data_IF_724571613251
#
_entry.id   IF_724571613251
#
_cell.length_a   1.000
_cell.length_b   1.000
_cell.length_c   1.000
_cell.angle_alpha   90.00
_cell.angle_beta   90.00
_cell.angle_gamma   90.00
#
_symmetry.space_group_name_H-M   'P 1'
#
loop_
_entity.id
_entity.type
_entity.pdbx_description
1 polymer ?
#
# COMPACT_ATOMS: atom_id res chain seq x y z
N UNK A 1 16.92 -62.16 8.24
CA UNK A 1 16.76 -63.67 8.51
C UNK A 1 17.43 -64.08 9.73
N UNK A 2 16.10 -64.31 10.58
CA UNK A 2 16.34 -65.02 11.67
C UNK A 2 15.73 -66.42 11.54
N UNK A 3 16.66 -67.34 11.92
CA UNK A 3 16.51 -69.10 11.58
C UNK A 3 15.69 -68.95 12.98
N UNK A 4 14.25 -69.26 13.71
CA UNK A 4 13.70 -69.99 14.30
C UNK A 4 13.78 -71.60 14.15
N UNK A 5 14.59 -72.00 15.44
CA UNK A 5 14.60 -73.46 15.40
C UNK A 5 13.63 -74.16 16.93
N UNK A 6 12.89 -74.87 16.73
CA UNK A 6 12.22 -75.02 17.33
C UNK A 6 13.33 -75.66 19.06
N UNK A 7 12.73 -75.84 20.74
CA UNK A 7 13.16 -75.73 21.20
C UNK A 7 13.56 -77.88 21.52
N UNK A 8 14.79 -77.99 21.93
CA UNK A 8 14.63 -79.12 22.73
C UNK A 8 15.11 -79.80 24.31
N UNK A 9 15.21 -80.91 24.50
CA UNK A 9 14.95 -80.70 26.15
C UNK A 9 15.73 -79.83 26.97
N UNK A 10 16.87 -79.56 26.48
CA UNK A 10 17.79 -78.53 26.73
C UNK A 10 17.38 -77.05 27.35
N UNK A 11 16.59 -76.59 26.36
CA UNK A 11 16.44 -75.49 25.88
C UNK A 11 14.45 -75.18 26.94
N UNK A 12 14.36 -76.50 26.78
CA UNK A 12 13.23 -76.56 27.97
C UNK A 12 13.46 -76.74 29.22
N UNK A 13 14.48 -77.17 29.38
CA UNK A 13 14.88 -77.35 31.10
C UNK A 13 15.70 -75.61 31.33
N UNK A 14 16.51 -75.20 30.47
CA UNK A 14 16.70 -73.64 30.38
C UNK A 14 16.06 -72.88 31.52
N UNK A 15 14.52 -72.83 30.36
CA UNK A 15 13.42 -72.31 30.89
C UNK A 15 12.62 -72.61 31.91
N UNK A 16 13.24 -73.65 32.44
CA UNK A 16 12.43 -74.56 34.21
C UNK A 16 13.55 -73.91 35.21
N UNK A 17 14.14 -73.27 34.89
CA UNK A 17 15.21 -72.91 35.95
C UNK A 17 15.17 -70.99 35.60
N UNK A 18 14.64 -71.04 34.90
CA UNK A 18 14.07 -68.86 34.49
C UNK A 18 13.25 -68.84 36.15
N UNK A 19 13.88 -67.19 36.50
CA UNK A 19 12.73 -66.97 37.28
C UNK A 19 11.41 -66.49 36.44
N UNK A 20 10.10 -66.66 37.01
CA UNK A 20 8.95 -66.73 36.43
C UNK A 20 9.53 -65.09 36.66
N UNK A 21 8.88 -64.45 35.54
CA UNK A 21 8.88 -62.18 35.62
C UNK A 21 6.90 -62.18 37.01
N UNK A 22 7.41 -61.37 37.57
CA UNK A 22 6.51 -61.30 38.88
C UNK A 22 5.37 -61.11 37.99
N UNK A 23 4.16 -61.67 38.57
CA UNK A 23 2.72 -61.24 37.74
C UNK A 23 2.74 -59.72 37.99
N UNK A 24 1.78 -58.96 37.03
CA UNK A 24 1.05 -57.83 37.16
C UNK A 24 0.96 -56.95 38.48
N UNK A 25 0.95 -57.92 39.30
CA UNK A 25 0.15 -57.27 41.13
C UNK A 25 1.55 -56.90 41.56
N UNK A 26 2.49 -57.19 41.35
CA UNK A 26 3.70 -57.03 42.27
C UNK A 26 4.45 -55.97 41.42
N UNK A 27 4.21 -54.77 40.81
CA UNK A 27 4.62 -54.12 39.81
C UNK A 27 4.95 -53.02 40.66
N UNK A 28 5.50 -51.84 40.48
CA UNK A 28 6.12 -50.68 41.50
C UNK A 28 4.64 -49.61 41.34
N UNK A 29 4.66 -48.74 42.68
CA UNK A 29 3.34 -48.01 42.73
C UNK A 29 3.27 -47.28 41.84
N UNK A 30 3.86 -46.75 40.91
CA UNK A 30 3.96 -45.62 39.74
C UNK A 30 2.73 -46.41 38.41
N UNK A 31 3.08 -47.89 38.36
CA UNK A 31 2.82 -48.49 37.57
C UNK A 31 1.15 -48.94 37.46
N UNK A 32 1.33 -49.24 38.84
CA UNK A 32 -0.19 -49.10 39.15
C UNK A 32 -1.20 -48.28 39.08
N UNK A 33 -0.58 -46.95 39.23
CA UNK A 33 -1.20 -45.25 38.94
C UNK A 33 -1.74 -44.89 37.62
N UNK A 34 -0.56 -46.02 36.76
CA UNK A 34 -0.35 -46.09 35.37
C UNK A 34 -1.63 -46.93 34.63
N UNK A 35 -1.92 -48.00 35.23
CA UNK A 35 -2.95 -49.05 34.75
C UNK A 35 -4.05 -48.54 34.94
N UNK A 36 -4.52 -48.13 36.37
CA UNK A 36 -5.55 -47.74 36.64
C UNK A 36 -6.07 -46.32 35.88
N UNK A 37 -5.11 -45.17 35.75
CA UNK A 37 -5.28 -44.56 34.65
C UNK A 37 -6.08 -45.14 33.13
N UNK A 38 -5.67 -46.25 32.92
CA UNK A 38 -5.75 -47.04 31.71
C UNK A 38 -7.20 -47.20 31.78
N UNK A 39 -7.24 -48.16 32.71
CA UNK A 39 -8.61 -48.58 32.84
C UNK A 39 -9.78 -47.58 32.98
N UNK A 40 -9.74 -46.52 33.67
CA UNK A 40 -10.47 -45.49 33.38
C UNK A 40 -11.07 -44.52 32.31
N UNK A 41 -9.43 -44.41 31.82
CA UNK A 41 -10.12 -44.41 29.93
C UNK A 41 -10.41 -45.06 29.06
N UNK A 42 -10.45 -46.22 29.57
CA UNK A 42 -10.78 -47.61 28.69
C UNK A 42 -12.49 -47.53 29.06
N UNK A 43 -12.69 -47.72 30.61
CA UNK A 43 -14.08 -47.57 31.08
C UNK A 43 -14.65 -45.95 30.51
N UNK A 44 -14.25 -44.97 30.52
CA UNK A 44 -14.68 -43.93 29.77
C UNK A 44 -14.94 -43.80 28.45
N UNK A 45 -13.99 -44.30 27.67
CA UNK A 45 -13.90 -44.40 25.98
C UNK A 45 -15.26 -45.58 26.14
N UNK A 46 -15.08 -46.60 26.57
CA UNK A 46 -16.27 -47.54 26.24
C UNK A 46 -17.90 -46.90 26.27
N UNK A 47 -18.22 -46.17 27.67
CA UNK A 47 -19.27 -45.68 28.18
C UNK A 47 -19.61 -44.44 26.77
N UNK A 48 -18.85 -43.36 26.04
CA UNK A 48 -18.76 -42.46 26.06
C UNK A 48 -19.92 -42.66 24.44
N UNK A 49 -20.91 -41.72 24.69
CA UNK A 49 -22.41 -42.17 23.86
C UNK A 49 -21.77 -41.78 22.11
N UNK A 50 -20.37 -41.50 21.74
CA UNK A 50 -19.94 -41.73 20.45
C UNK A 50 -19.60 -43.31 20.12
N UNK A 51 -19.30 -43.29 21.00
CA UNK A 51 -18.84 -45.43 21.15
C UNK A 51 -20.21 -45.83 20.28
N UNK A 52 -21.43 -45.27 20.19
CA UNK A 52 -23.02 -45.83 19.58
C UNK A 52 -22.89 -45.46 18.13
N UNK A 53 -22.09 -44.55 17.62
CA UNK A 53 -21.99 -44.14 16.14
C UNK A 53 -20.75 -45.55 15.35
N UNK A 54 -21.45 -45.69 14.02
CA UNK A 54 -20.83 -46.55 13.41
C UNK A 54 -19.55 -45.97 12.88
N UNK A 55 -18.97 -45.34 12.66
CA UNK A 55 -17.83 -44.45 12.60
C UNK A 55 -17.54 -43.45 13.14
N UNK A 56 -16.81 -44.12 14.36
CA UNK A 56 -16.33 -42.50 14.78
C UNK A 56 -15.18 -42.03 14.52
N UNK A 57 -14.56 -42.85 13.75
CA UNK A 57 -13.04 -42.31 13.02
C UNK A 57 -13.56 -41.11 12.26
N UNK A 58 -14.79 -41.37 11.33
CA UNK A 58 -14.94 -39.65 10.82
C UNK A 58 -15.64 -38.79 11.40
N UNK A 59 -15.97 -39.40 12.76
CA UNK A 59 -16.85 -37.66 13.74
C UNK A 59 -15.91 -37.19 14.64
N UNK A 60 -14.74 -37.96 14.74
CA UNK A 60 -13.21 -37.46 14.90
C UNK A 60 -12.56 -36.81 13.89
N UNK A 61 -12.84 -37.31 13.19
CA UNK A 61 -12.04 -36.13 11.30
C UNK A 61 -13.19 -35.12 11.48
N UNK A 62 -14.34 -35.02 11.53
CA UNK A 62 -14.78 -34.09 11.18
C UNK A 62 -14.65 -32.77 12.68
N UNK A 63 -14.90 -33.57 13.64
CA UNK A 63 -14.48 -32.75 14.92
C UNK A 63 -13.14 -32.21 15.03
N UNK A 64 -11.89 -32.53 14.67
CA UNK A 64 -10.59 -31.79 13.79
C UNK A 64 -10.77 -30.77 12.97
N UNK A 65 -11.65 -31.10 11.99
CA UNK A 65 -11.79 -30.42 10.98
C UNK A 65 -13.04 -28.76 11.55
N UNK A 66 -13.60 -29.08 12.09
CA UNK A 66 -14.10 -27.96 12.92
C UNK A 66 -13.16 -26.97 13.92
N UNK A 67 -12.55 -27.76 14.80
CA UNK A 67 -11.53 -27.26 15.45
C UNK A 67 -10.70 -26.43 14.26
N UNK A 68 -9.75 -26.71 13.30
CA UNK A 68 -9.39 -26.29 12.16
C UNK A 68 -10.10 -25.23 11.75
N UNK A 69 -11.26 -25.51 11.30
CA UNK A 69 -12.04 -23.97 11.03
C UNK A 69 -12.34 -22.99 11.87
N UNK A 70 -12.40 -23.69 13.33
CA UNK A 70 -12.57 -22.27 14.18
C UNK A 70 -11.52 -21.64 14.31
N UNK A 71 -10.44 -22.31 14.30
CA UNK A 71 -9.02 -21.60 14.45
C UNK A 71 -8.59 -21.09 12.86
N UNK A 72 -8.83 -21.32 12.07
CA UNK A 72 -8.62 -20.36 10.64
C UNK A 72 -10.15 -19.39 10.74
N UNK A 73 -11.05 -19.45 11.44
CA UNK A 73 -12.23 -18.46 11.61
C UNK A 73 -11.71 -17.08 12.39
N UNK A 74 -10.83 -17.43 13.53
CA UNK A 74 -10.30 -16.46 14.82
C UNK A 74 -9.47 -15.99 14.44
N UNK A 75 -8.37 -16.38 13.78
CA UNK A 75 -7.12 -16.06 13.09
C UNK A 75 -7.42 -15.02 11.92
N UNK A 76 -8.55 -15.63 11.02
CA UNK A 76 -9.42 -14.14 9.80
C UNK A 76 -9.81 -13.27 10.58
N UNK A 77 -10.48 -13.58 11.39
CA UNK A 77 -11.37 -12.05 12.19
C UNK A 77 -10.40 -11.43 12.97
N UNK A 78 -8.94 -11.81 13.68
CA UNK A 78 -8.34 -10.76 14.11
C UNK A 78 -7.67 -10.29 13.23
N UNK A 79 -7.06 -10.67 12.21
CA UNK A 79 -6.64 -9.88 11.14
C UNK A 79 -7.40 -9.06 10.62
N UNK A 80 -8.83 -9.39 10.15
CA UNK A 80 -9.60 -7.91 9.80
C UNK A 80 -9.60 -6.88 10.65
N UNK A 81 -9.85 -7.18 11.73
CA UNK A 81 -10.09 -6.21 13.10
C UNK A 81 -8.21 -5.94 13.32
N UNK A 82 -7.32 -5.67 13.15
CA UNK A 82 -6.01 -5.27 12.98
C UNK A 82 -5.97 -4.30 11.31
N UNK A 83 -6.00 -5.29 10.83
CA UNK A 83 -6.06 -3.87 9.33
C UNK A 83 -7.78 -3.17 9.35
N UNK A 84 -8.83 -3.17 9.67
CA UNK A 84 -9.69 -2.43 10.01
C UNK A 84 -9.15 -1.12 10.97
N UNK A 85 -8.59 -1.47 11.89
CA UNK A 85 -8.08 -0.50 12.98
C UNK A 85 -7.06 0.39 12.19
N UNK A 86 -6.35 -0.36 11.79
CA UNK A 86 -5.12 0.77 11.07
C UNK A 86 -5.27 1.33 9.55
N UNK A 87 -6.71 0.81 8.95
CA UNK A 87 -7.28 1.99 7.79
C UNK A 87 -7.99 2.94 8.30
N UNK A 88 -8.41 2.93 9.62
CA UNK A 88 -9.49 3.72 10.36
C UNK A 88 -8.47 4.99 10.71
N UNK A 89 -7.09 4.13 11.71
CA UNK A 89 -6.23 5.73 12.34
C UNK A 89 -5.52 6.06 11.04
N UNK A 90 -5.20 5.51 9.94
CA UNK A 90 -4.57 5.84 8.90
C UNK A 90 -5.86 7.28 8.16
N UNK A 91 -6.92 7.23 8.04
CA UNK A 91 -8.05 7.85 7.54
C UNK A 91 -8.22 9.13 8.80
N UNK A 92 -7.96 8.83 10.14
CA UNK A 92 -8.13 10.20 10.86
C UNK A 92 -7.24 11.08 10.93
N UNK A 93 -5.86 10.17 10.40
CA UNK A 93 -4.40 10.86 10.22
C UNK A 93 -4.45 12.03 9.43
N UNK A 94 -5.25 11.22 7.97
CA UNK A 94 -5.67 12.05 7.03
C UNK A 94 -6.35 13.41 7.14
N UNK A 95 -7.41 12.98 8.04
CA UNK A 95 -8.79 13.87 8.34
C UNK A 95 -7.60 15.34 9.02
N UNK A 96 -7.08 14.70 9.96
CA UNK A 96 -6.45 15.56 10.71
C UNK A 96 -5.42 16.93 9.92
N UNK A 97 -4.57 16.05 9.04
CA UNK A 97 -4.10 16.85 7.84
C UNK A 97 -5.08 18.14 7.16
N UNK A 98 -5.70 17.73 6.57
CA UNK A 98 -6.61 18.51 5.98
C UNK A 98 -7.07 19.23 6.86
N UNK A 99 -8.10 19.26 8.37
CA UNK A 99 -8.45 20.00 8.99
C UNK A 99 -7.42 21.38 9.45
N UNK A 100 -5.84 20.84 9.51
CA UNK A 100 -4.61 21.79 9.82
C UNK A 100 -4.65 23.14 8.48
N UNK A 101 -5.17 22.17 7.34
CA UNK A 101 -4.69 23.06 6.21
C UNK A 101 -6.25 23.89 5.99
N UNK A 102 -6.82 23.52 7.07
CA UNK A 102 -8.74 24.64 6.69
C UNK A 102 -9.38 23.49 5.50
N UNK A 103 -8.58 22.71 4.96
CA UNK A 103 -10.23 21.60 3.88
C UNK A 103 -11.22 20.76 4.30
N UNK A 104 -10.79 21.36 5.71
CA UNK A 104 -12.12 20.32 6.39
C UNK A 104 -12.47 21.17 7.57
N UNK A 105 -14.07 21.60 7.78
CA UNK A 105 -14.26 22.07 8.96
C UNK A 105 -15.86 21.27 9.23
N UNK A 106 -15.97 21.15 10.56
CA UNK A 106 -17.23 20.09 10.86
C UNK A 106 -17.22 18.74 10.44
N UNK A 107 -16.01 18.18 9.76
CA UNK A 107 -16.04 17.09 9.04
C UNK A 107 -16.62 16.98 7.78
N UNK A 108 -16.95 18.28 7.13
CA UNK A 108 -17.60 18.91 6.23
C UNK A 108 -16.05 19.46 4.83
N UNK A 109 -15.80 19.45 3.65
CA UNK A 109 -14.82 19.91 2.83
C UNK A 109 -15.72 21.64 2.92
N UNK A 110 -14.31 22.21 2.72
CA UNK A 110 -14.45 23.82 2.51
C UNK A 110 -14.23 24.12 1.46
N UNK A 111 -13.73 25.38 1.10
CA UNK A 111 -13.38 25.57 -0.88
C UNK A 111 -11.92 25.17 -1.11
N UNK A 112 -11.00 25.30 -0.24
CA UNK A 112 -10.16 24.18 -0.39
C UNK A 112 -10.45 22.76 -0.36
N UNK A 113 -10.87 22.12 0.69
CA UNK A 113 -11.47 20.71 0.81
C UNK A 113 -12.16 20.09 -0.60
N UNK A 114 -12.93 21.00 -1.14
CA UNK A 114 -13.73 21.16 -2.76
C UNK A 114 -12.64 21.18 -3.50
N UNK A 115 -11.91 22.22 -3.83
CA UNK A 115 -10.62 22.18 -4.80
C UNK A 115 -9.74 20.81 -4.71
N UNK A 116 -9.36 20.57 -3.70
CA UNK A 116 -8.74 19.01 -3.22
C UNK A 116 -9.67 17.89 -3.88
N UNK A 117 -10.52 18.32 -3.78
CA UNK A 117 -11.46 16.79 -3.94
C UNK A 117 -11.96 16.99 -5.45
N UNK A 118 -11.80 17.75 -6.16
CA UNK A 118 -11.63 18.13 -7.94
C UNK A 118 -10.60 17.61 -8.54
N UNK A 119 -9.26 17.24 -8.08
CA UNK A 119 -8.08 17.32 -8.50
C UNK A 119 -8.05 15.89 -8.65
N UNK A 120 -7.02 15.15 -9.40
CA UNK A 120 -6.40 13.76 -8.97
C UNK A 120 -4.94 13.77 -9.12
N UNK A 121 -4.07 13.19 -8.07
CA UNK A 121 -2.99 13.17 -8.30
C UNK A 121 -2.21 12.70 -7.22
N UNK A 122 -0.54 12.92 -7.41
CA UNK A 122 -0.35 11.84 -6.00
C UNK A 122 -0.35 12.22 -4.46
N UNK A 123 -1.07 13.69 -4.80
CA UNK A 123 -1.37 14.18 -3.17
C UNK A 123 -1.88 15.85 -3.86
N UNK A 124 -3.64 15.27 -4.00
CA UNK A 124 -5.09 16.56 -4.05
C UNK A 124 -4.35 17.44 -3.16
N UNK A 125 -4.38 17.68 -1.71
CA UNK A 125 -4.17 18.79 -0.79
C UNK A 125 -2.66 19.42 -1.17
N UNK A 126 -1.72 18.82 -2.13
CA UNK A 126 -0.93 19.67 -2.76
C UNK A 126 -0.89 20.47 -3.57
N UNK A 127 -1.50 20.03 -4.54
CA UNK A 127 -2.45 20.92 -6.07
C UNK A 127 -3.64 21.48 -5.69
N UNK A 128 -3.95 21.35 -4.92
CA UNK A 128 -5.10 22.65 -4.20
C UNK A 128 -4.66 23.80 -3.40
N UNK A 129 -3.81 23.52 -2.26
CA UNK A 129 -3.11 24.20 -1.66
C UNK A 129 -2.06 25.12 -2.64
N UNK A 130 -1.26 24.68 -3.65
CA UNK A 130 -0.72 25.46 -4.28
C UNK A 130 -1.56 26.18 -5.22
N UNK A 131 -2.93 26.04 -5.88
CA UNK A 131 -4.15 26.67 -6.43
C UNK A 131 -4.41 27.59 -5.73
N UNK A 132 -4.50 27.54 -4.42
CA UNK A 132 -5.31 28.26 -3.85
C UNK A 132 -4.35 29.40 -3.55
N UNK A 133 -2.62 29.10 -3.46
CA UNK A 133 -1.70 30.52 -2.56
C UNK A 133 -1.57 32.00 -3.82
N UNK A 134 -2.62 31.86 -5.07
CA UNK A 134 -2.38 33.05 -5.88
C UNK A 134 -1.33 33.13 -6.66
N UNK A 135 -0.18 31.96 -6.28
CA UNK A 135 1.42 32.23 -7.09
C UNK A 135 1.25 32.20 -8.29
N UNK A 136 0.03 31.65 -8.94
CA UNK A 136 0.00 31.23 -10.56
C UNK A 136 -0.36 32.01 -11.50
N UNK A 137 -1.15 33.30 -10.77
CA UNK A 137 -2.13 34.13 -11.63
C UNK A 137 -1.11 34.76 -12.55
N UNK A 138 0.16 35.61 -12.39
CA UNK A 138 1.01 36.35 -13.31
C UNK A 138 1.74 35.30 -14.12
N UNK A 139 1.45 33.74 -14.47
CA UNK A 139 2.28 33.09 -15.68
C UNK A 139 1.25 33.20 -16.93
N UNK A 140 2.29 32.78 -17.80
CA UNK A 140 1.67 32.46 -19.02
C UNK A 140 1.48 31.04 -19.46
N UNK A 141 1.10 30.82 -20.42
CA UNK A 141 0.50 29.09 -20.61
C UNK A 141 2.05 27.96 -20.50
N UNK A 142 2.90 28.69 -21.35
CA UNK A 142 4.18 27.98 -21.37
C UNK A 142 5.08 27.99 -19.84
N UNK A 143 4.95 29.05 -19.16
CA UNK A 143 5.17 29.06 -17.71
C UNK A 143 4.69 27.76 -16.88
N UNK A 144 2.99 28.44 -16.95
CA UNK A 144 2.15 27.46 -15.88
C UNK A 144 2.44 25.82 -16.35
N UNK A 145 2.50 25.47 -17.76
CA UNK A 145 2.87 24.33 -17.90
C UNK A 145 3.89 23.71 -17.28
N UNK A 146 5.38 24.10 -17.21
CA UNK A 146 6.57 24.59 -16.46
C UNK A 146 6.10 24.30 -14.81
N UNK A 147 5.46 25.06 -14.23
CA UNK A 147 5.29 24.89 -12.61
C UNK A 147 4.19 23.78 -12.29
N UNK A 148 3.28 23.73 -13.23
CA UNK A 148 2.98 22.02 -12.87
C UNK A 148 3.10 20.85 -13.12
N UNK A 149 4.38 20.63 -14.14
CA UNK A 149 5.39 19.69 -14.58
C UNK A 149 5.91 19.60 -13.07
N UNK A 150 6.43 20.70 -12.50
CA UNK A 150 7.44 20.81 -11.14
C UNK A 150 6.71 19.75 -9.74
N UNK A 151 4.89 20.46 -9.71
CA UNK A 151 4.58 19.66 -9.06
C UNK A 151 3.85 18.42 -8.96
N UNK A 152 3.85 17.56 -10.30
CA UNK A 152 3.49 16.08 -10.44
C UNK A 152 4.39 15.34 -11.14
N UNK A 153 6.18 15.53 -10.91
CA UNK A 153 7.29 14.96 -11.54
C UNK A 153 7.57 14.80 -10.86
N UNK A 154 8.09 13.07 -10.94
CA UNK A 154 9.24 12.52 -9.36
C UNK A 154 10.19 12.24 -10.50
N UNK A 155 11.40 12.50 -10.01
CA UNK A 155 12.89 12.76 -10.27
C UNK A 155 13.34 11.29 -9.82
N UNK A 156 13.14 10.25 -10.68
CA UNK A 156 13.40 8.91 -10.34
C UNK A 156 14.86 8.55 -10.34
N UNK A 157 15.89 9.43 -11.48
CA UNK A 157 17.04 9.07 -11.82
C UNK A 157 17.99 10.09 -11.37
N UNK A 158 18.77 9.86 -10.24
CA UNK A 158 19.75 11.14 -9.98
C UNK A 158 20.59 11.42 -11.16
N UNK A 159 21.30 10.66 -11.64
CA UNK A 159 22.05 10.77 -13.29
C UNK A 159 21.31 11.56 -14.76
N UNK A 160 20.41 12.23 -14.14
CA UNK A 160 19.51 12.82 -15.24
C UNK A 160 19.51 14.08 -15.19
N UNK A 161 20.11 14.91 -16.66
CA UNK A 161 20.11 16.15 -16.74
C UNK A 161 19.26 16.58 -17.98
N UNK A 162 19.10 18.26 -18.02
CA UNK A 162 18.21 18.88 -19.00
C UNK A 162 19.11 20.26 -19.37
N UNK A 163 19.24 20.76 -20.62
CA UNK A 163 19.75 21.77 -21.22
C UNK A 163 19.04 22.90 -20.76
N UNK A 164 17.96 23.05 -20.83
CA UNK A 164 16.83 23.65 -20.48
C UNK A 164 16.43 24.46 -19.06
N UNK A 165 17.35 25.37 -18.95
CA UNK A 165 16.62 25.87 -17.32
C UNK A 165 14.82 26.32 -17.18
N UNK A 166 14.80 25.95 -16.20
CA UNK A 166 13.47 27.13 -15.92
C UNK A 166 14.18 28.38 -15.96
N UNK A 167 12.18 28.80 -16.51
CA UNK A 167 12.70 30.57 -16.51
C UNK A 167 12.32 31.26 -15.13
N UNK A 168 13.06 32.07 -14.91
CA UNK A 168 13.08 32.98 -13.53
C UNK A 168 11.89 33.20 -12.72
N UNK A 169 10.64 33.22 -13.35
CA UNK A 169 9.54 33.47 -13.26
C UNK A 169 8.89 31.94 -12.47
N UNK A 170 9.05 31.13 -13.38
CA UNK A 170 8.91 29.68 -12.75
C UNK A 170 9.82 29.34 -11.86
N UNK A 171 10.93 29.61 -11.63
CA UNK A 171 11.74 29.99 -10.39
C UNK A 171 11.16 30.23 -9.23
N UNK A 172 11.06 31.86 -9.26
CA UNK A 172 10.19 32.56 -8.48
C UNK A 172 8.78 31.95 -7.57
N UNK A 173 7.92 31.58 -8.66
CA UNK A 173 6.45 30.69 -8.18
C UNK A 173 7.18 29.95 -7.35
N UNK A 174 7.68 28.79 -7.67
CA UNK A 174 8.36 27.49 -7.10
C UNK A 174 8.73 27.63 -5.70
N UNK A 175 9.49 28.85 -5.78
CA UNK A 175 9.87 29.51 -4.26
C UNK A 175 8.95 30.54 -3.66
N UNK A 176 7.96 30.89 -3.99
CA UNK A 176 6.89 31.35 -3.11
C UNK A 176 6.10 30.12 -2.70
N UNK A 177 5.61 29.06 -3.12
CA UNK A 177 5.17 27.76 -2.82
C UNK A 177 6.42 26.81 -1.33
N UNK A 178 7.26 27.12 -1.49
CA UNK A 178 8.23 26.50 -0.62
C UNK A 178 8.26 26.67 0.88
N UNK A 179 7.69 27.29 1.27
CA UNK A 179 7.22 27.67 3.15
C UNK A 179 5.52 26.57 3.04
N UNK A 180 4.99 27.15 2.39
CA UNK A 180 3.67 25.99 1.88
C UNK A 180 4.04 24.21 2.21
N UNK A 181 4.72 23.94 1.18
CA UNK A 181 5.29 22.56 1.04
C UNK A 181 6.01 22.55 2.11
N UNK A 182 6.89 22.56 2.94
CA UNK A 182 7.49 22.58 4.31
C UNK A 182 6.52 22.52 5.43
N UNK A 183 5.56 23.50 5.06
CA UNK A 183 4.42 23.33 6.39
C UNK A 183 3.81 21.91 5.93
N UNK A 184 3.17 21.68 4.69
CA UNK A 184 2.41 20.29 4.51
C UNK A 184 2.83 19.09 4.78
N UNK A 185 4.50 19.10 4.29
CA UNK A 185 5.20 18.05 4.99
C UNK A 185 5.63 17.45 5.94
N UNK A 186 5.78 18.67 6.91
CA UNK A 186 5.77 18.60 8.43
C UNK A 186 4.70 18.11 8.99
N UNK A 187 3.41 18.37 8.88
CA UNK A 187 2.40 18.35 9.05
C UNK A 187 1.95 17.14 9.13
N UNK A 188 1.90 16.33 7.38
CA UNK A 188 1.66 14.85 7.04
C UNK A 188 2.96 14.17 7.91
N UNK A 189 4.20 14.59 8.50
CA UNK A 189 4.59 13.53 9.18
C UNK A 189 4.69 13.70 10.65
N UNK A 190 4.49 14.22 11.28
CA UNK A 190 3.45 14.37 12.49
C UNK A 190 1.98 13.75 13.05
N UNK A 191 1.35 13.77 11.60
CA UNK A 191 0.27 12.57 11.34
C UNK A 191 0.61 11.02 11.12
N UNK A 192 2.14 10.92 10.15
CA UNK A 192 1.89 10.10 9.46
C UNK A 192 1.45 9.85 8.81
N UNK A 193 1.15 10.36 7.21
CA UNK A 193 0.74 10.50 6.42
C UNK A 193 1.81 10.35 5.28
N UNK A 194 2.01 9.66 4.35
CA UNK A 194 2.85 9.17 3.57
C UNK A 194 2.39 9.33 2.17
N UNK A 195 1.85 11.13 1.94
CA UNK A 195 1.67 11.65 0.30
C UNK A 195 2.75 12.24 0.30
N UNK A 196 3.47 12.20 -0.97
CA UNK A 196 4.51 13.25 -1.99
C UNK A 196 4.08 14.57 -1.79
N UNK A 197 4.82 15.22 -2.13
CA UNK A 197 4.60 17.11 -2.62
C UNK A 197 6.10 17.60 -3.22
N UNK A 198 5.28 17.23 -4.43
CA UNK A 198 6.68 16.99 -5.27
C UNK A 198 7.38 19.07 -6.15
N UNK A 199 8.18 18.80 -6.51
CA UNK A 199 9.12 20.29 -6.69
C UNK A 199 10.05 20.16 -7.15
N UNK A 200 10.58 19.62 -8.69
CA UNK A 200 11.12 19.42 -9.16
C UNK A 200 11.83 20.47 -10.26
N UNK A 201 12.98 20.44 -10.27
CA UNK A 201 13.56 22.30 -10.66
C UNK A 201 14.79 21.58 -12.37
N UNK A 202 15.28 20.39 -11.71
CA UNK A 202 15.99 20.27 -12.99
C UNK A 202 15.64 19.49 -14.31
N UNK A 203 14.38 19.37 -14.26
CA UNK A 203 14.17 18.20 -15.99
C UNK A 203 12.83 19.30 -16.11
N UNK A 204 12.20 19.64 -15.50
CA UNK A 204 10.61 19.87 -15.86
C UNK A 204 11.16 21.80 -17.21
N UNK A 205 12.19 22.00 -17.07
CA UNK A 205 12.24 22.92 -18.03
C UNK A 205 12.44 22.27 -19.49
N UNK A 206 12.04 21.32 -20.16
CA UNK A 206 12.12 20.51 -21.13
C UNK A 206 10.37 20.95 -21.68
N UNK A 207 9.32 21.17 -20.49
CA UNK A 207 7.72 21.49 -20.58
C UNK A 207 7.60 22.52 -21.15
N UNK A 208 8.41 23.53 -20.40
CA UNK A 208 8.27 25.10 -20.94
C UNK A 208 8.51 25.24 -22.20
N UNK A 209 9.48 24.46 -23.34
CA UNK A 209 10.27 24.64 -23.58
C UNK A 209 9.44 23.70 -25.20
N UNK A 210 8.66 22.23 -24.69
CA UNK A 210 7.61 21.93 -25.03
C UNK A 210 6.48 22.72 -25.67
N UNK A 211 5.75 23.35 -24.86
CA UNK A 211 4.74 24.45 -24.94
C UNK A 211 4.70 25.83 -25.47
N UNK A 212 6.24 25.94 -25.77
CA UNK A 212 6.98 26.79 -26.28
C UNK A 212 7.28 26.26 -28.22
N UNK A 213 6.46 25.68 -28.33
CA UNK A 213 6.56 24.61 -29.75
C UNK A 213 7.80 24.04 -29.96
N UNK A 214 8.89 23.98 -29.30
CA UNK A 214 10.12 23.76 -30.16
C UNK A 214 10.20 21.61 -30.66
N UNK A 215 10.32 22.11 -31.37
CA UNK A 215 10.46 20.53 -32.14
C UNK A 215 11.01 19.05 -31.48
N UNK A 216 9.99 18.01 -31.14
CA UNK A 216 10.44 16.70 -30.30
C UNK A 216 12.27 16.63 -31.04
N UNK A 217 12.73 16.37 -31.80
CA UNK A 217 13.92 15.96 -32.17
C UNK A 217 14.96 17.15 -31.51
N UNK A 218 15.00 17.83 -31.49
CA UNK A 218 15.45 19.24 -30.57
C UNK A 218 15.52 19.10 -28.87
N UNK A 219 14.61 18.64 -28.78
CA UNK A 219 13.91 18.32 -27.70
C UNK A 219 14.58 17.37 -27.01
N UNK A 220 14.42 16.16 -27.76
CA UNK A 220 15.13 14.83 -26.87
C UNK A 220 16.61 15.04 -26.85
N UNK A 221 17.02 15.92 -27.48
CA UNK A 221 18.87 16.07 -28.00
C UNK A 221 19.44 16.76 -26.52
N UNK A 222 18.38 17.43 -26.19
CA UNK A 222 18.82 18.33 -25.03
C UNK A 222 18.22 18.35 -23.43
N UNK A 223 18.27 16.78 -23.32
CA UNK A 223 18.59 16.15 -22.25
C UNK A 223 18.90 14.65 -22.27
N UNK A 224 19.13 13.87 -20.78
CA UNK A 224 19.33 12.55 -20.41
C UNK A 224 18.37 11.63 -20.84
N UNK A 225 16.87 11.82 -20.64
CA UNK A 225 15.88 11.35 -20.56
C UNK A 225 15.94 10.37 -21.77
N UNK A 226 15.20 8.84 -21.90
CA UNK A 226 14.75 8.89 -22.94
C UNK A 226 13.37 9.33 -23.46
N UNK A 227 12.89 8.79 -24.94
CA UNK A 227 11.76 9.34 -25.30
C UNK A 227 10.49 8.93 -24.20
N UNK A 228 10.68 7.96 -23.70
CA UNK A 228 9.59 7.41 -22.94
C UNK A 228 9.91 8.56 -21.14
N UNK A 229 10.50 8.72 -20.77
CA UNK A 229 10.39 9.83 -19.53
C UNK A 229 9.60 11.12 -20.25
N UNK A 230 10.55 11.32 -21.47
CA UNK A 230 9.88 12.38 -21.11
C UNK A 230 8.18 12.48 -21.49
N UNK A 231 7.92 11.62 -22.87
CA UNK A 231 6.18 11.42 -23.35
C UNK A 231 5.66 11.33 -21.45
N UNK A 232 6.24 10.75 -20.86
CA UNK A 232 5.56 10.63 -19.73
C UNK A 232 5.24 11.83 -18.94
N UNK A 233 6.31 12.15 -18.55
CA UNK A 233 6.53 13.99 -17.92
C UNK A 233 5.74 14.87 -18.71
N UNK A 234 5.35 14.75 -19.86
CA UNK A 234 4.47 15.89 -21.01
C UNK A 234 3.10 15.27 -20.54
N UNK A 235 2.85 14.20 -20.56
CA UNK A 235 1.57 13.64 -20.56
C UNK A 235 0.79 13.58 -18.95
N UNK A 236 1.74 13.72 -18.15
CA UNK A 236 1.10 13.86 -16.27
C UNK A 236 1.19 14.93 -16.50
N UNK A 237 1.48 16.22 -17.17
CA UNK A 237 1.75 17.66 -17.26
C UNK A 237 0.44 17.98 -17.88
N UNK A 238 -0.01 17.13 -18.87
CA UNK A 238 -1.11 17.43 -19.89
C UNK A 238 -2.07 17.26 -19.08
N UNK A 239 -2.52 15.73 -18.37
CA UNK A 239 -3.67 15.52 -17.22
C UNK A 239 -3.62 16.18 -16.44
N UNK A 240 -2.71 16.74 -15.65
CA UNK A 240 -3.16 17.80 -14.60
C UNK A 240 -3.84 18.96 -15.09
N UNK A 241 -3.21 19.85 -16.02
CA UNK A 241 -3.44 20.95 -16.76
C UNK A 241 -4.92 20.78 -17.19
N UNK A 242 -5.35 19.41 -18.32
CA UNK A 242 -6.80 19.43 -18.37
C UNK A 242 -7.50 19.08 -17.01
N UNK A 243 -7.28 18.91 -15.94
CA UNK A 243 -8.12 19.18 -15.14
C UNK A 243 -8.19 20.53 -13.93
N UNK A 244 -7.36 21.04 -14.08
CA UNK A 244 -7.53 22.96 -13.77
C UNK A 244 -8.17 23.38 -14.18
N UNK A 245 -9.29 23.25 -15.53
CA UNK A 245 -10.26 24.29 -15.63
C UNK A 245 -11.71 23.95 -15.28
N UNK A 246 -11.26 22.44 -14.27
CA UNK A 246 -12.71 22.20 -13.69
C UNK A 246 -12.73 22.29 -12.55
N UNK A 247 -11.52 22.57 -11.79
CA UNK A 247 -11.82 22.91 -10.24
C UNK A 247 -12.23 24.18 -9.94
N UNK A 248 -13.24 24.28 -8.83
CA UNK A 248 -13.96 25.19 -8.31
C UNK A 248 -13.34 26.18 -7.50
N UNK A 249 -13.74 27.60 -7.53
CA UNK A 249 -12.75 28.70 -6.88
C UNK A 249 -11.48 29.41 -7.41
N UNK A 250 -11.24 28.66 -8.54
CA UNK A 250 -10.39 29.00 -9.01
C UNK A 250 -10.82 30.28 -10.20
N UNK A 251 -9.30 31.44 -10.05
CA UNK A 251 -9.99 32.50 -10.89
C UNK A 251 -9.72 32.38 -12.68
N UNK A 252 -10.74 33.26 -13.20
CA UNK A 252 -11.45 33.02 -14.54
C UNK A 252 -9.37 33.08 -15.53
N UNK A 253 -9.33 34.03 -15.06
CA UNK A 253 -7.27 34.13 -15.25
C UNK A 253 -6.96 32.97 -15.58
N UNK A 254 -6.72 32.21 -14.47
CA UNK A 254 -6.07 31.01 -14.16
C UNK A 254 -7.00 29.98 -15.10
N UNK A 255 -8.27 29.82 -15.58
CA UNK A 255 -8.59 28.54 -15.89
C UNK A 255 -8.46 29.15 -17.35
N UNK A 256 -8.40 30.43 -17.67
CA UNK A 256 -8.11 30.75 -19.10
C UNK A 256 -6.96 30.40 -19.29
N UNK A 257 -5.51 30.77 -18.83
CA UNK A 257 -4.27 29.98 -18.82
C UNK A 257 -3.69 28.79 -19.17
N UNK A 258 -4.66 27.52 -18.10
CA UNK A 258 -4.76 26.65 -17.79
C UNK A 258 -4.81 25.84 -19.59
N UNK A 259 -6.42 26.00 -19.85
CA UNK A 259 -6.79 25.91 -21.28
C UNK A 259 -5.83 26.29 -22.24
N UNK A 260 -5.47 26.96 -22.75
CA UNK A 260 -3.99 27.68 -23.21
C UNK A 260 -3.06 26.85 -22.84
N UNK A 261 -2.71 26.30 -22.00
CA UNK A 261 -1.48 25.67 -21.39
C UNK A 261 -1.79 24.13 -22.19
N UNK A 262 -2.96 23.77 -22.00
CA UNK A 262 -3.55 21.82 -22.22
C UNK A 262 -2.98 22.20 -24.02
N UNK A 263 -3.81 23.38 -24.73
CA UNK A 263 -3.90 23.19 -25.78
C UNK A 263 -2.22 23.16 -26.53
N UNK A 264 -1.57 24.11 -26.22
CA UNK A 264 -0.38 24.18 -26.41
C UNK A 264 0.72 22.68 -26.27
N UNK A 265 0.58 22.27 -24.92
CA UNK A 265 0.79 20.63 -24.77
C UNK A 265 1.01 19.35 -25.27
N UNK A 266 -0.85 19.76 -26.17
CA UNK A 266 -1.77 18.69 -26.71
C UNK A 266 -0.44 18.49 -28.28
N UNK A 267 0.33 17.97 -28.55
CA UNK A 267 1.03 17.97 -29.68
C UNK A 267 1.50 16.27 -29.49
N UNK A 268 1.81 15.96 -31.13
CA UNK A 268 2.37 14.78 -31.40
C UNK A 268 3.51 14.56 -31.15
N UNK A 269 4.36 13.76 -30.02
CA UNK A 269 3.81 12.58 -29.98
C UNK A 269 3.23 11.82 -28.11
N UNK A 270 2.56 13.50 -27.83
CA UNK A 270 1.94 13.44 -26.48
C UNK A 270 0.50 13.66 -26.72
N UNK A 271 -0.19 13.51 -28.00
CA UNK A 271 -1.35 14.19 -28.05
C UNK A 271 -2.45 13.17 -27.89
N UNK A 272 -3.51 13.66 -27.35
CA UNK A 272 -4.96 12.97 -27.32
C UNK A 272 -5.24 12.97 -28.23
N UNK A 273 -5.75 11.77 -28.75
CA UNK A 273 -6.48 11.39 -30.11
C UNK A 273 -7.89 11.90 -29.88
N UNK A 274 -8.56 12.87 -30.19
CA UNK A 274 -10.22 13.28 -29.90
C UNK A 274 -10.77 11.71 -30.11
N UNK A 275 -11.07 10.73 -29.20
CA UNK A 275 -12.29 9.77 -28.93
C UNK A 275 -13.51 10.38 -28.74
#
# INVERSE_FOLDING_TARGET
PGQRRRGDDHTAALVATMAVPPTLEMLAPEVQAQLDRMRDVEHALATHPASQWDNTKSLLKRQKRLHALDDERRDRQQKLAQYTGRYWQEFLNIMEVLKHFGGLENNRPTELGEMAAAIRGDNELWLALALESGEFDHLDAPQLAATFAALVTENSRPDSWCRYKLSGIVEETLGGLWNLRSQLLREQRRHQVAAPAWMEYDLVGIVEQWALQVDWVTLCENTSLDEGDIVRILRRTLDVLSQIPHVPYISDGLRTTAREAKDLMNRFPVNEEIG
#
